data_IF_958725053780
#
_entry.id   IF_958725053780
#
_cell.length_a   1.000
_cell.length_b   1.000
_cell.length_c   1.000
_cell.angle_alpha   90.00
_cell.angle_beta   90.00
_cell.angle_gamma   90.00
#
_symmetry.space_group_name_H-M   'P 1'
#
loop_
_entity.id
_entity.type
_entity.pdbx_description
1 polymer ?
#
# COMPACT_ATOMS: atom_id res chain seq x y z
N UNK A 1 18.98 -4.49 21.63
CA UNK A 1 17.63 -4.91 21.19
C UNK A 1 18.01 -4.02 19.44
N UNK A 2 17.58 -4.74 18.43
CA UNK A 2 17.54 -4.89 16.85
C UNK A 2 16.02 -4.10 17.03
N UNK A 3 15.39 -3.05 16.58
CA UNK A 3 14.09 -2.90 16.16
C UNK A 3 13.67 -3.57 15.21
N UNK A 4 13.19 -4.95 15.19
CA UNK A 4 12.20 -5.36 13.91
C UNK A 4 11.92 -4.70 12.94
N UNK A 5 11.73 -5.03 11.63
CA UNK A 5 11.23 -4.20 10.82
C UNK A 5 9.70 -3.86 10.80
N UNK A 6 10.09 -2.60 11.35
CA UNK A 6 8.54 -1.76 11.25
C UNK A 6 7.83 -1.36 9.96
N UNK A 7 8.35 -1.13 9.03
CA UNK A 7 7.78 -0.99 7.91
C UNK A 7 6.95 -2.74 7.64
N UNK A 8 5.75 -2.28 6.52
CA UNK A 8 5.29 -3.73 5.34
C UNK A 8 5.63 -2.94 4.09
N UNK A 9 5.69 -3.97 3.02
CA UNK A 9 5.27 -3.88 2.01
C UNK A 9 3.81 -4.45 1.47
N UNK A 10 3.07 -3.77 0.81
CA UNK A 10 1.65 -4.26 0.65
C UNK A 10 1.28 -3.59 -0.56
N UNK A 11 1.22 -5.07 -1.55
CA UNK A 11 0.88 -4.40 -2.89
C UNK A 11 -0.69 -5.21 -3.27
N UNK A 12 -0.96 -4.29 -3.72
CA UNK A 12 -2.76 -4.08 -4.40
C UNK A 12 -2.62 -4.38 -6.01
N UNK A 13 -2.70 -5.72 -6.24
CA UNK A 13 -3.65 -5.72 -7.46
C UNK A 13 -4.21 -4.94 -7.89
N UNK A 14 -4.32 -4.51 -9.34
CA UNK A 14 -6.16 -3.43 -9.87
C UNK A 14 -6.60 -4.67 -10.98
N UNK A 15 -7.31 -4.83 -11.55
CA UNK A 15 -7.71 -4.72 -12.97
C UNK A 15 -6.46 -4.61 -14.00
N UNK A 16 -6.61 -5.75 -14.97
CA UNK A 16 -5.76 -5.10 -15.96
C UNK A 16 -4.32 -5.90 -15.83
N UNK A 17 -3.90 -5.99 -14.38
CA UNK A 17 -2.78 -6.45 -14.19
C UNK A 17 -1.66 -5.44 -13.59
N UNK A 18 -2.65 -4.13 -13.44
CA UNK A 18 -1.54 -3.20 -12.64
C UNK A 18 -0.83 -3.02 -11.33
N UNK A 19 0.20 -3.27 -11.06
CA UNK A 19 0.51 -2.98 -9.36
C UNK A 19 0.60 -1.63 -8.85
N UNK A 20 -0.04 -2.00 -7.67
CA UNK A 20 0.13 -0.56 -6.49
C UNK A 20 0.72 -1.12 -5.53
N UNK A 21 2.08 -0.69 -4.87
CA UNK A 21 2.66 -0.71 -4.28
C UNK A 21 3.12 0.14 -2.69
N UNK A 22 2.47 -0.01 -2.01
CA UNK A 22 2.37 0.79 -0.73
C UNK A 22 3.57 0.53 0.44
N UNK A 23 4.59 1.16 0.93
CA UNK A 23 5.39 0.64 1.80
C UNK A 23 4.59 1.24 3.44
N UNK A 24 3.50 0.87 3.92
CA UNK A 24 3.61 1.13 5.56
C UNK A 24 3.74 0.56 6.66
N UNK A 25 3.54 1.16 7.94
CA UNK A 25 3.79 0.41 8.83
C UNK A 25 3.07 -0.81 9.73
N UNK A 26 3.82 -1.52 9.81
CA UNK A 26 3.46 -3.33 10.21
C UNK A 26 1.99 -3.06 11.39
N UNK A 27 2.12 -2.13 12.33
CA UNK A 27 0.53 -1.78 13.14
C UNK A 27 -0.65 -1.41 12.01
N UNK A 28 -0.07 -0.14 11.04
CA UNK A 28 -1.10 -0.16 10.10
C UNK A 28 -1.58 -1.25 9.24
N UNK A 29 -0.93 -2.49 8.86
CA UNK A 29 -1.34 -3.19 8.29
C UNK A 29 -2.20 -4.18 9.26
N UNK A 30 -2.08 -4.73 10.17
CA UNK A 30 -2.84 -4.84 11.39
C UNK A 30 -4.01 -4.74 11.55
N UNK A 31 -4.16 -2.89 12.01
CA UNK A 31 -5.38 -2.15 12.70
C UNK A 31 -6.30 -2.24 11.05
N UNK A 32 -5.94 -2.13 9.69
CA UNK A 32 -6.75 -1.98 8.34
C UNK A 32 -6.95 -3.98 8.63
N UNK A 33 -6.15 -4.49 9.25
CA UNK A 33 -6.99 -6.01 8.60
C UNK A 33 -6.17 -6.68 7.27
N UNK A 34 -5.77 -6.05 6.34
CA UNK A 34 -5.12 -6.07 5.51
C UNK A 34 -4.51 -7.94 5.51
N UNK A 35 -5.02 -8.65 4.41
CA UNK A 35 -4.44 -9.94 4.57
C UNK A 35 -4.71 -9.95 2.88
N UNK A 36 -3.07 -11.38 2.25
CA UNK A 36 -3.58 -11.50 1.32
C UNK A 36 -5.18 -12.48 0.24
N UNK A 37 -5.60 -12.05 -0.70
CA UNK A 37 -6.19 -12.94 -1.06
C UNK A 37 -7.79 -11.65 -0.62
N UNK A 38 -7.65 -10.70 0.55
CA UNK A 38 -8.96 -9.61 0.53
C UNK A 38 -8.77 -8.45 -0.60
N UNK A 39 -10.14 -7.84 -0.68
CA UNK A 39 -10.21 -6.84 -1.61
C UNK A 39 -9.59 -5.64 -0.65
N UNK A 40 -8.84 -4.88 -1.37
CA UNK A 40 -8.51 -3.80 -0.58
C UNK A 40 -8.81 -2.34 -1.57
N UNK A 41 -8.48 -1.05 -0.82
CA UNK A 41 -8.82 0.32 -1.91
C UNK A 41 -6.96 0.98 -1.67
N UNK A 42 -6.52 1.12 -3.18
CA UNK A 42 -5.49 2.17 -2.76
C UNK A 42 -5.96 3.11 -2.60
N UNK A 43 -5.95 3.98 -1.47
CA UNK A 43 -6.18 5.48 -1.32
C UNK A 43 -4.97 6.16 -1.43
N UNK A 44 -4.98 7.47 -2.26
CA UNK A 44 -3.89 8.08 -2.72
C UNK A 44 -4.25 9.41 -2.57
N UNK A 45 -3.38 10.32 -1.89
CA UNK A 45 -4.02 11.77 -1.89
C UNK A 45 -4.10 12.94 -2.84
N UNK A 46 -4.72 13.38 -3.19
CA UNK A 46 -4.50 14.42 -4.65
C UNK A 46 -3.22 15.12 -4.44
N UNK A 47 -2.68 15.52 -3.50
CA UNK A 47 -1.21 16.69 -3.66
C UNK A 47 -0.78 15.98 -3.95
N UNK A 48 -0.51 14.67 -3.67
CA UNK A 48 0.83 13.48 -3.31
C UNK A 48 0.58 13.14 -5.37
N UNK A 49 0.37 13.26 -5.91
CA UNK A 49 0.13 12.81 -7.34
C UNK A 49 0.52 13.72 -8.08
N UNK A 50 1.73 13.62 -8.97
CA UNK A 50 2.19 14.51 -10.30
C UNK A 50 1.63 14.37 -11.65
N UNK A 51 1.08 15.28 -12.37
CA UNK A 51 0.42 14.97 -13.35
C UNK A 51 1.00 15.35 -14.38
N UNK A 52 1.36 15.26 -15.80
CA UNK A 52 2.49 14.75 -16.73
C UNK A 52 1.27 14.63 -17.95
N UNK A 53 1.86 15.89 -18.81
CA UNK A 53 1.13 16.04 -20.65
C UNK A 53 2.25 15.61 -21.32
N UNK A 54 1.81 15.23 -22.89
CA UNK A 54 3.22 14.89 -23.66
C UNK A 54 3.39 16.45 -24.28
#
# INVERSE_FOLDING_TARGET
MTPGAVNSEVVIELPGGIQVVSVITKTSVESLGLAVGKEAYAVIKASNVMMAVD
#
